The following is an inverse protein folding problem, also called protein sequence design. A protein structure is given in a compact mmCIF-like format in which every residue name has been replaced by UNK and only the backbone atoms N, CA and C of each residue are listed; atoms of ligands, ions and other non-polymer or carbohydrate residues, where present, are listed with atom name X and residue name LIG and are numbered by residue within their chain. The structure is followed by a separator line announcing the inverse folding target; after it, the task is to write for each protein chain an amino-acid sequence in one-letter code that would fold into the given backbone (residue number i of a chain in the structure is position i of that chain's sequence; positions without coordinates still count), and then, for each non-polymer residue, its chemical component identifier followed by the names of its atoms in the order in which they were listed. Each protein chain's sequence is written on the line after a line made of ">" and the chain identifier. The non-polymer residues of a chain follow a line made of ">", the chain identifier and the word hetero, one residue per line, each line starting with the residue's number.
data_IF_606725665682
#
_entry.id   IF_606725665682
#
_cell.length_a   1.000
_cell.length_b   1.000
_cell.length_c   1.000
_cell.angle_alpha   90.00
_cell.angle_beta   90.00
_cell.angle_gamma   90.00
#
_symmetry.space_group_name_H-M   'P 1'
#
loop_
_entity.id
_entity.type
_entity.pdbx_description
1 polymer ?
#
# COMPACT_ATOMS: atom_id res chain seq x y z
N UNK A 1 47.68 -5.68 -19.48
CA UNK A 1 48.62 -5.45 -20.56
C UNK A 1 48.13 -5.33 -21.98
N UNK A 2 47.95 -4.05 -22.09
CA UNK A 2 48.08 -3.19 -23.60
C UNK A 2 47.95 -3.74 -24.78
N UNK A 3 46.97 -4.06 -25.72
CA UNK A 3 46.78 -3.80 -27.24
C UNK A 3 45.77 -2.71 -27.37
N UNK A 4 45.68 -1.56 -27.98
CA UNK A 4 45.76 -1.22 -29.39
C UNK A 4 44.71 -1.70 -30.34
N UNK A 5 43.85 -0.90 -30.67
CA UNK A 5 43.80 0.58 -31.61
C UNK A 5 43.42 -0.21 -33.07
N UNK A 6 42.18 -0.12 -33.69
CA UNK A 6 42.06 -0.02 -35.02
C UNK A 6 41.09 1.61 -35.27
N UNK A 7 41.38 1.93 -36.09
CA UNK A 7 41.00 3.52 -36.29
C UNK A 7 39.69 3.06 -37.86
N UNK A 8 38.90 3.93 -37.70
CA UNK A 8 37.97 4.03 -39.09
C UNK A 8 37.42 5.64 -38.78
N UNK A 9 37.60 6.42 -39.62
CA UNK A 9 37.53 7.17 -39.77
C UNK A 9 36.03 7.43 -41.10
N UNK A 10 35.26 7.94 -41.21
CA UNK A 10 34.42 8.64 -42.65
C UNK A 10 33.91 10.08 -42.39
N UNK A 11 34.65 10.60 -43.42
CA UNK A 11 34.51 11.36 -43.40
C UNK A 11 33.25 12.44 -44.40
N UNK A 12 32.50 12.90 -44.13
CA UNK A 12 31.46 13.51 -45.48
C UNK A 12 31.35 15.11 -45.50
N UNK A 13 32.51 15.71 -46.63
CA UNK A 13 32.17 16.92 -46.93
C UNK A 13 31.10 17.65 -47.54
N UNK A 14 30.64 18.74 -47.36
CA UNK A 14 29.32 19.29 -48.42
C UNK A 14 29.74 20.77 -47.79
N UNK A 15 30.41 21.79 -48.99
CA UNK A 15 30.40 22.91 -48.92
C UNK A 15 29.17 23.51 -49.58
N UNK A 16 29.19 25.40 -49.01
CA UNK A 16 28.24 25.49 -49.25
C UNK A 16 27.87 27.25 -48.50
N UNK A 17 28.83 28.14 -48.80
CA UNK A 17 29.19 28.94 -48.87
C UNK A 17 27.92 30.67 -49.18
N UNK A 18 27.44 31.49 -48.82
CA UNK A 18 26.75 32.41 -49.03
C UNK A 18 26.17 33.47 -48.05
N UNK A 19 26.58 34.69 -48.19
CA UNK A 19 26.81 36.04 -46.93
C UNK A 19 25.62 36.40 -47.44
N UNK A 20 25.65 37.40 -46.17
CA UNK A 20 24.88 38.85 -45.85
C UNK A 20 23.34 38.71 -45.43
N UNK A 21 22.70 38.79 -44.45
CA UNK A 21 21.57 39.33 -43.59
C UNK A 21 21.66 39.29 -41.66
N UNK A 22 22.16 40.26 -41.82
CA UNK A 22 22.07 41.16 -39.92
C UNK A 22 20.12 41.09 -40.17
N UNK A 23 19.72 40.92 -39.57
CA UNK A 23 18.48 40.95 -38.11
C UNK A 23 17.80 40.74 -37.02
N UNK A 24 18.91 41.59 -35.84
CA UNK A 24 18.59 41.19 -34.66
C UNK A 24 17.21 41.52 -34.68
N UNK A 25 16.86 40.01 -33.95
CA UNK A 25 15.84 39.80 -32.69
C UNK A 25 15.67 39.35 -31.07
N UNK A 26 15.98 40.23 -30.45
CA UNK A 26 15.96 40.27 -28.91
C UNK A 26 15.19 39.09 -28.60
N UNK A 27 15.42 37.91 -28.81
CA UNK A 27 15.40 36.96 -27.63
C UNK A 27 16.33 36.95 -26.56
N UNK A 28 15.62 37.26 -25.17
CA UNK A 28 17.00 37.29 -24.41
C UNK A 28 17.12 35.95 -23.61
N UNK A 29 17.49 35.30 -24.43
CA UNK A 29 18.11 34.05 -23.65
C UNK A 29 19.98 34.29 -23.17
N UNK A 30 19.44 34.80 -21.67
CA UNK A 30 20.45 35.28 -20.71
C UNK A 30 21.35 34.15 -21.20
N UNK A 31 22.17 33.58 -20.98
CA UNK A 31 23.55 32.79 -20.76
C UNK A 31 23.12 32.31 -19.19
N UNK A 32 22.42 31.23 -19.07
CA UNK A 32 22.11 30.64 -17.50
C UNK A 32 22.99 30.32 -16.93
N UNK A 33 24.05 31.25 -16.04
CA UNK A 33 25.26 30.80 -15.39
C UNK A 33 24.59 29.62 -14.97
N UNK A 34 25.65 28.41 -14.67
CA UNK A 34 25.90 27.08 -14.29
C UNK A 34 25.49 27.35 -13.02
N UNK A 35 25.58 28.61 -11.78
CA UNK A 35 24.75 28.55 -10.69
C UNK A 35 23.32 28.70 -11.13
N UNK A 36 22.64 29.56 -12.14
CA UNK A 36 21.34 29.18 -11.82
C UNK A 36 20.55 27.45 -12.41
N UNK A 37 21.89 26.77 -12.91
CA UNK A 37 21.03 25.64 -13.30
C UNK A 37 21.29 24.74 -12.45
N UNK A 38 22.55 25.22 -10.90
CA UNK A 38 22.80 24.05 -10.01
C UNK A 38 21.53 24.69 -9.06
N UNK A 39 21.22 25.75 -8.78
CA UNK A 39 20.14 26.61 -7.80
C UNK A 39 18.41 25.75 -8.48
N UNK A 40 18.06 25.94 -9.42
CA UNK A 40 17.13 25.07 -10.11
C UNK A 40 17.05 23.71 -9.65
N UNK A 41 18.01 22.69 -9.91
CA UNK A 41 18.23 21.48 -9.48
C UNK A 41 18.23 21.40 -8.03
N UNK A 42 19.04 21.46 -6.83
CA UNK A 42 18.98 21.92 -5.82
C UNK A 42 17.86 22.58 -5.16
N UNK A 43 16.99 23.30 -6.06
CA UNK A 43 14.93 23.42 -5.42
C UNK A 43 14.80 22.21 -5.87
N UNK A 44 14.65 21.46 -6.90
CA UNK A 44 13.84 20.42 -7.23
C UNK A 44 14.32 19.44 -6.16
N UNK A 45 15.73 19.27 -6.05
CA UNK A 45 16.33 18.03 -4.91
C UNK A 45 14.89 18.53 -3.24
N UNK A 46 14.68 19.17 -3.53
CA UNK A 46 13.96 19.88 -1.82
C UNK A 46 12.62 19.33 -1.99
N UNK A 47 11.96 19.90 -3.26
CA UNK A 47 10.87 19.42 -2.89
C UNK A 47 10.38 17.87 -3.36
N UNK A 48 11.30 17.27 -3.91
CA UNK A 48 11.07 15.55 -4.09
C UNK A 48 11.86 15.10 -2.83
N UNK A 49 12.38 15.58 -1.74
CA UNK A 49 12.78 15.42 -0.78
C UNK A 49 11.34 15.06 -0.01
N UNK A 50 10.44 16.35 0.04
CA UNK A 50 9.64 16.58 0.93
C UNK A 50 8.33 15.62 0.37
N UNK A 51 8.35 15.10 -0.82
CA UNK A 51 7.23 14.35 -1.71
C UNK A 51 7.66 13.28 -1.34
N UNK A 52 8.53 12.71 -0.95
CA UNK A 52 9.16 11.36 -0.13
C UNK A 52 9.20 11.25 1.16
N UNK A 53 9.46 12.13 1.64
CA UNK A 53 8.77 12.29 3.39
C UNK A 53 7.54 11.96 3.56
N UNK A 54 6.64 12.51 3.00
CA UNK A 54 5.12 12.49 2.52
C UNK A 54 5.00 10.96 2.85
N UNK A 55 5.47 10.36 1.36
CA UNK A 55 4.91 9.16 1.45
C UNK A 55 5.66 8.29 1.99
N UNK A 56 7.01 7.84 2.80
CA UNK A 56 7.04 7.24 3.72
C UNK A 56 6.32 7.35 4.95
N UNK A 57 6.13 8.74 5.40
CA UNK A 57 4.99 9.12 7.24
C UNK A 57 3.44 8.57 6.49
N UNK A 58 2.85 8.30 5.08
CA UNK A 58 1.86 7.30 5.15
C UNK A 58 1.90 6.74 5.32
N UNK A 59 2.66 5.36 4.86
CA UNK A 59 3.05 4.21 4.65
C UNK A 59 3.59 3.32 6.30
N UNK A 60 4.43 4.69 7.12
CA UNK A 60 4.28 4.40 8.49
C UNK A 60 2.89 4.20 9.31
N UNK A 61 2.01 4.86 8.54
CA UNK A 61 0.64 5.49 9.29
C UNK A 61 -0.12 4.23 9.00
N UNK A 62 0.02 4.12 7.79
CA UNK A 62 -1.04 2.58 7.45
C UNK A 62 -0.20 1.28 7.89
N UNK A 63 1.01 1.03 8.44
CA UNK A 63 1.14 -0.03 9.46
C UNK A 63 0.81 0.03 10.25
N UNK A 64 0.51 0.98 11.01
CA UNK A 64 -0.54 1.08 12.15
C UNK A 64 -1.53 1.09 12.05
N UNK A 65 -2.55 1.88 11.16
CA UNK A 65 -3.93 1.57 11.13
C UNK A 65 -4.46 -0.14 10.68
N UNK A 66 -3.73 -0.74 9.81
CA UNK A 66 -4.31 -1.96 8.92
C UNK A 66 -3.70 -2.92 9.77
N UNK A 67 -4.98 -3.83 10.87
CA UNK A 67 -5.18 -4.82 11.76
C UNK A 67 -3.65 -6.18 11.45
N UNK A 68 -3.30 -6.31 9.98
CA UNK A 68 -2.56 -7.32 9.30
C UNK A 68 -1.39 -6.78 9.59
N UNK A 69 -1.11 -5.82 9.28
CA UNK A 69 0.39 -4.63 9.40
C UNK A 69 0.82 -4.53 10.27
N UNK A 70 0.15 -4.20 11.55
CA UNK A 70 0.25 -4.11 12.68
C UNK A 70 1.07 -5.45 13.25
N UNK A 71 0.20 -6.64 13.27
CA UNK A 71 0.04 -7.52 13.96
C UNK A 71 1.90 -7.92 13.29
N UNK A 72 2.37 -7.96 12.11
CA UNK A 72 3.18 -7.80 11.52
C UNK A 72 4.96 -6.98 11.85
N UNK A 73 4.10 -6.09 12.40
CA UNK A 73 5.53 -4.79 13.21
C UNK A 73 7.03 -5.50 13.72
N UNK A 74 5.81 -6.41 14.57
CA UNK A 74 7.05 -7.72 15.21
C UNK A 74 8.19 -8.51 14.36
N UNK A 75 7.47 -8.73 13.22
CA UNK A 75 8.45 -9.55 12.15
C UNK A 75 9.19 -8.97 11.65
N UNK A 76 10.38 -9.32 10.51
CA UNK A 76 11.35 -8.57 9.35
C UNK A 76 10.30 -7.21 9.03
N UNK A 77 10.86 -6.66 8.55
CA UNK A 77 10.91 -5.03 8.15
C UNK A 77 9.83 -5.16 6.66
N UNK A 78 8.80 -5.17 7.04
CA UNK A 78 7.65 -5.48 5.89
C UNK A 78 8.35 -4.54 4.58
N UNK A 79 8.20 -4.94 4.07
CA UNK A 79 8.36 -4.26 1.79
C UNK A 79 7.56 -3.63 1.51
N UNK A 80 7.03 -2.40 1.25
CA UNK A 80 6.53 -1.39 0.63
C UNK A 80 5.16 -1.49 -0.29
N UNK A 81 5.31 -2.67 -0.99
CA UNK A 81 4.22 -3.45 -2.05
C UNK A 81 3.52 -4.15 -1.04
N UNK A 82 4.21 -4.76 0.32
CA UNK A 82 2.99 -5.98 1.03
C UNK A 82 2.35 -4.83 1.86
N UNK A 83 3.08 -3.83 2.54
CA UNK A 83 2.14 -2.42 3.34
C UNK A 83 1.01 -2.23 2.37
N UNK A 84 1.27 -1.58 0.73
CA UNK A 84 0.26 -1.36 0.03
C UNK A 84 -0.90 -2.71 0.05
N UNK A 85 -0.75 -3.89 -0.24
CA UNK A 85 -1.56 -4.90 -0.54
C UNK A 85 -2.48 -5.19 0.69
N UNK A 86 -1.65 -5.52 2.07
CA UNK A 86 -2.85 -5.35 3.03
C UNK A 86 -3.34 -4.34 3.26
N UNK A 87 -3.05 -3.10 2.64
CA UNK A 87 -4.21 -1.88 3.03
C UNK A 87 -4.97 -2.12 2.42
N UNK A 88 -5.02 -2.36 0.69
CA UNK A 88 -6.21 -2.89 -0.26
C UNK A 88 -7.13 -3.77 0.17
N UNK A 89 -6.48 -4.80 1.09
CA UNK A 89 -7.49 -6.27 1.05
C UNK A 89 -8.32 -5.36 2.48
N UNK A 90 -7.31 -4.98 3.30
CA UNK A 90 -8.34 -4.41 4.64
C UNK A 90 -9.44 -3.37 4.05
N UNK A 91 -9.29 -2.90 2.94
CA UNK A 91 -10.31 -1.67 2.25
C UNK A 91 -11.51 -2.55 1.44
N UNK A 92 -10.76 -3.79 0.85
CA UNK A 92 -11.94 -4.60 0.14
C UNK A 92 -12.66 -5.32 1.29
N UNK A 93 -12.26 -6.15 2.09
CA UNK A 93 -12.80 -5.96 3.53
C UNK A 93 -14.01 -5.34 4.19
N UNK A 94 -13.76 -4.09 4.24
CA UNK A 94 -14.13 -2.94 4.61
C UNK A 94 -15.39 -2.79 3.87
N UNK A 95 -15.19 -2.65 2.26
CA UNK A 95 -16.21 -2.26 1.62
C UNK A 95 -17.03 -3.58 1.49
N UNK A 96 -17.25 -5.00 1.61
CA UNK A 96 -17.39 -6.10 1.28
C UNK A 96 -18.47 -5.94 2.51
N UNK A 97 -18.06 -5.93 3.84
CA UNK A 97 -19.12 -5.34 5.05
C UNK A 97 -19.91 -4.22 4.87
N UNK A 98 -20.20 -3.14 4.14
CA UNK A 98 -20.63 -2.46 4.51
C UNK A 98 -20.94 -1.12 4.84
N UNK A 99 -18.90 -1.07 4.66
CA UNK A 99 -18.49 0.05 5.06
C UNK A 99 -18.30 0.57 6.50
N UNK A 100 -18.81 -0.21 7.68
CA UNK A 100 -19.22 0.19 8.60
C UNK A 100 -18.19 -0.71 9.76
N UNK A 101 -16.84 -0.88 9.18
CA UNK A 101 -15.87 -1.90 9.60
C UNK A 101 -15.38 -1.32 11.27
N UNK A 102 -16.20 -0.77 12.05
CA UNK A 102 -16.19 -0.52 13.13
C UNK A 102 -17.73 -0.43 14.11
N UNK A 103 -18.44 -0.34 13.84
CA UNK A 103 -19.74 0.68 14.28
C UNK A 103 -20.93 0.31 13.82
N UNK A 104 -21.31 -1.09 13.65
CA UNK A 104 -22.23 -2.05 13.11
C UNK A 104 -22.59 -2.29 14.84
N UNK A 105 -22.96 -1.80 15.52
CA UNK A 105 -22.87 -2.44 17.32
C UNK A 105 -24.23 -2.81 16.91
N UNK A 106 -25.33 -3.14 15.89
CA UNK A 106 -26.18 -3.89 16.12
C UNK A 106 -25.91 -5.45 14.99
N UNK A 107 -25.10 -5.19 14.19
CA UNK A 107 -24.87 -7.13 13.70
C UNK A 107 -23.92 -7.48 14.32
N UNK A 108 -23.01 -6.75 15.50
CA UNK A 108 -22.45 -7.28 16.80
C UNK A 108 -23.67 -7.80 17.59
N UNK A 109 -23.82 -7.25 18.31
CA UNK A 109 -25.23 -7.17 19.00
C UNK A 109 -26.20 -8.65 18.79
N UNK A 110 -26.53 -8.85 17.44
CA UNK A 110 -27.07 -10.01 16.69
C UNK A 110 -26.28 -11.42 17.00
N UNK A 111 -24.97 -11.32 16.66
CA UNK A 111 -23.89 -11.75 16.59
C UNK A 111 -24.05 -12.66 18.26
N UNK A 112 -23.75 -11.46 19.46
CA UNK A 112 -23.90 -12.14 20.94
C UNK A 112 -25.36 -13.12 21.31
N UNK A 113 -26.17 -11.61 20.55
CA UNK A 113 -27.73 -12.85 20.73
C UNK A 113 -27.62 -14.05 20.25
N UNK A 114 -27.03 -14.27 18.96
CA UNK A 114 -26.75 -15.47 18.44
C UNK A 114 -26.26 -16.77 19.08
N UNK A 115 -24.93 -15.92 19.32
CA UNK A 115 -23.90 -16.99 20.32
C UNK A 115 -25.14 -17.52 21.84
N UNK A 116 -25.07 -16.66 22.59
CA UNK A 116 -26.35 -16.48 23.99
C UNK A 116 -27.34 -17.73 23.53
N UNK A 117 -28.37 -17.36 22.52
CA UNK A 117 -29.49 -18.37 21.80
C UNK A 117 -29.06 -19.66 21.65
N UNK A 118 -27.78 -20.22 20.77
CA UNK A 118 -27.45 -21.35 20.91
C UNK A 118 -26.54 -22.02 21.59
N UNK A 119 -26.05 -21.71 22.79
CA UNK A 119 -25.54 -21.82 24.58
C UNK A 119 -27.25 -22.29 25.04
N UNK A 120 -28.19 -21.29 24.94
CA UNK A 120 -28.66 -21.87 25.87
C UNK A 120 -29.69 -23.11 24.95
N UNK A 121 -30.19 -23.05 23.80
CA UNK A 121 -30.42 -24.52 22.85
C UNK A 121 -29.69 -25.58 23.42
N UNK A 122 -28.22 -25.53 23.39
CA UNK A 122 -27.30 -26.60 23.64
C UNK A 122 -27.57 -27.10 24.91
N UNK A 123 -27.80 -26.48 26.19
CA UNK A 123 -28.27 -26.54 27.76
C UNK A 123 -29.56 -27.29 27.44
N UNK A 124 -30.49 -27.13 26.82
CA UNK A 124 -32.03 -27.69 26.59
C UNK A 124 -31.95 -29.09 26.38
N UNK A 125 -31.16 -28.78 24.91
CA UNK A 125 -31.40 -30.13 24.57
C UNK A 125 -30.44 -31.08 25.43
N UNK A 126 -29.29 -30.63 25.83
CA UNK A 126 -28.66 -31.58 26.85
C UNK A 126 -29.33 -32.21 28.00
N UNK A 127 -30.21 -31.70 28.60
CA UNK A 127 -30.82 -31.99 29.63
C UNK A 127 -32.10 -32.54 29.26
N UNK A 128 -32.52 -32.46 27.83
CA UNK A 128 -33.69 -33.41 27.68
C UNK A 128 -33.24 -34.28 27.34
N UNK A 129 -31.85 -34.89 26.68
CA UNK A 129 -31.38 -35.86 26.57
C UNK A 129 -31.11 -36.96 27.60
N UNK A 130 -30.52 -35.91 28.77
CA UNK A 130 -30.26 -36.51 29.66
C UNK A 130 -31.16 -36.98 30.68
N UNK A 131 -32.52 -36.63 30.42
CA UNK A 131 -33.72 -36.97 30.92
C UNK A 131 -34.24 -38.50 30.17
N UNK A 132 -34.05 -38.02 29.00
CA UNK A 132 -34.54 -39.69 28.25
C UNK A 132 -33.61 -40.57 28.16
N UNK A 133 -31.97 -40.86 28.73
CA UNK A 133 -31.47 -41.40 28.09
C UNK A 133 -31.44 -42.41 30.30
N UNK A 134 -31.80 -41.41 31.20
CA UNK A 134 -32.13 -41.21 32.20
C UNK A 134 -33.42 -42.62 32.71
N UNK A 135 -34.75 -42.06 31.85
CA UNK A 135 -35.87 -42.87 31.30
C UNK A 135 -35.82 -44.08 30.74
N UNK A 136 -34.52 -44.26 29.64
CA UNK A 136 -34.63 -45.43 28.72
C UNK A 136 -33.42 -46.67 29.96
N UNK A 137 -32.61 -45.87 30.35
CA UNK A 137 -32.02 -47.08 31.10
C UNK A 137 -32.83 -47.33 32.76
N UNK A 138 -33.85 -46.17 33.37
CA UNK A 138 -34.33 -46.88 34.17
C UNK A 138 -35.56 -48.32 33.53
N UNK A 139 -35.91 -48.18 32.59
CA UNK A 139 -36.97 -48.81 31.56
C UNK A 139 -35.94 -50.10 31.40
N UNK A 140 -34.86 -50.40 31.15
CA UNK A 140 -33.26 -51.67 30.61
C UNK A 140 -33.81 -51.97 32.24
N UNK A 141 -33.71 -51.37 33.50
CA UNK A 141 -32.85 -52.30 34.78
C UNK A 141 -34.32 -52.54 35.58
N UNK A 142 -35.62 -52.05 35.01
CA UNK A 142 -37.09 -53.01 35.68
C UNK A 142 -37.07 -53.76 34.44
#
# INVERSE_FOLDING_TARGET
>A
MKRLCEESSSDTESDGTIDVGREEEYRSVSPTTTSQIQARKKRRGIIEKRRRDRINSSLSELRRLVPTAFEKQGSSKLEKAEILQMTVDHLKMLHATGGTGFLDARALAVDYRSIGFRECLTEVVRDKSLVLLKLSWNRYVD
#
